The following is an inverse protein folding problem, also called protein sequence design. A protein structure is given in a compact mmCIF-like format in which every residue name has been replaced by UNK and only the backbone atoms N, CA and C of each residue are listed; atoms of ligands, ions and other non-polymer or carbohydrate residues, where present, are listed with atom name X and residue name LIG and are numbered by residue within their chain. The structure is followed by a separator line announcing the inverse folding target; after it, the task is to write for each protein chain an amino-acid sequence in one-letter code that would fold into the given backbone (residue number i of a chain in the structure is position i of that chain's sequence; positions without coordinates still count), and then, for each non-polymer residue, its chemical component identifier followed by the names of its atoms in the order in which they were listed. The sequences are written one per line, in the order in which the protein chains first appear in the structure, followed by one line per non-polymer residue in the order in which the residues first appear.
data_IF_984180217624
#
_entry.id   IF_984180217624
#
_cell.length_a   1.000
_cell.length_b   1.000
_cell.length_c   1.000
_cell.angle_alpha   90.00
_cell.angle_beta   90.00
_cell.angle_gamma   90.00
#
_symmetry.space_group_name_H-M   'P 1'
#
loop_
_entity.id
_entity.type
_entity.pdbx_description
1 polymer ?
#
# COMPACT_ATOMS: atom_id res chain seq x y z
N UNK A 1 6.93 -7.72 -32.31
CA UNK A 1 7.72 -8.70 -32.04
C UNK A 1 7.17 -9.62 -30.74
N UNK A 2 6.56 -10.29 -30.92
CA UNK A 2 5.65 -11.17 -29.76
C UNK A 2 6.70 -11.84 -28.80
N UNK A 3 5.97 -11.91 -27.49
CA UNK A 3 6.59 -12.74 -26.53
C UNK A 3 7.76 -13.77 -26.57
N UNK A 4 7.04 -14.58 -27.45
CA UNK A 4 7.52 -16.26 -27.34
C UNK A 4 8.98 -16.00 -29.05
N UNK A 5 8.23 -15.38 -29.42
CA UNK A 5 9.68 -15.15 -30.98
C UNK A 5 11.24 -14.36 -30.34
N UNK A 6 10.96 -13.60 -28.90
CA UNK A 6 11.81 -12.74 -28.41
C UNK A 6 12.73 -13.87 -28.02
N UNK A 7 11.87 -14.67 -26.95
CA UNK A 7 12.50 -15.45 -26.12
C UNK A 7 13.28 -16.89 -26.92
N UNK A 8 12.31 -17.42 -28.03
CA UNK A 8 13.18 -18.16 -29.23
C UNK A 8 14.66 -17.77 -29.35
N UNK A 9 14.46 -16.46 -29.83
CA UNK A 9 15.80 -15.72 -30.53
C UNK A 9 16.80 -15.87 -29.54
N UNK A 10 16.40 -15.10 -28.10
CA UNK A 10 17.44 -14.84 -27.22
C UNK A 10 17.39 -16.84 -26.88
N UNK A 11 17.14 -17.80 -27.16
CA UNK A 11 17.64 -18.79 -26.43
C UNK A 11 18.64 -19.61 -27.78
N UNK A 12 18.04 -18.88 -29.18
CA UNK A 12 19.16 -19.05 -30.01
C UNK A 12 20.71 -18.49 -30.41
N UNK A 13 20.56 -17.56 -29.67
CA UNK A 13 21.69 -16.84 -29.27
C UNK A 13 22.81 -16.66 -28.07
N UNK A 14 22.22 -17.63 -27.05
CA UNK A 14 22.58 -17.62 -25.75
C UNK A 14 22.32 -16.53 -25.12
N UNK A 15 21.06 -15.57 -24.90
CA UNK A 15 21.10 -14.33 -24.13
C UNK A 15 20.46 -14.70 -22.90
N UNK A 16 20.38 -14.06 -21.85
CA UNK A 16 19.77 -14.10 -20.93
C UNK A 16 19.49 -12.91 -20.22
N UNK A 17 17.97 -13.02 -19.94
CA UNK A 17 17.80 -11.73 -19.35
C UNK A 17 18.50 -10.94 -18.24
N UNK A 18 19.13 -9.83 -18.42
CA UNK A 18 19.78 -8.69 -17.39
C UNK A 18 18.42 -8.07 -16.11
N UNK A 19 17.26 -8.11 -16.63
CA UNK A 19 16.33 -7.90 -16.00
C UNK A 19 16.46 -7.60 -14.14
N UNK A 20 16.58 -6.48 -13.54
CA UNK A 20 16.36 -6.90 -11.95
C UNK A 20 15.54 -7.96 -11.53
N UNK A 21 14.94 -9.14 -11.07
CA UNK A 21 13.99 -9.41 -10.50
C UNK A 21 13.08 -8.39 -9.48
N UNK A 22 11.57 -8.41 -9.65
CA UNK A 22 10.78 -7.82 -8.72
C UNK A 22 11.78 -7.85 -7.35
N UNK A 23 11.60 -6.71 -7.07
CA UNK A 23 11.85 -7.07 -5.03
C UNK A 23 10.55 -7.82 -4.85
N UNK A 24 11.32 -8.72 -3.55
CA UNK A 24 10.22 -9.87 -3.35
C UNK A 24 10.06 -9.39 -1.84
N UNK A 25 9.50 -8.35 -1.46
CA UNK A 25 9.35 -8.53 0.10
C UNK A 25 9.17 -10.08 0.86
N UNK A 26 10.18 -9.93 2.37
CA UNK A 26 9.94 -11.47 3.01
C UNK A 26 8.28 -11.72 3.25
N UNK A 27 7.35 -12.65 3.20
CA UNK A 27 6.10 -12.86 3.59
C UNK A 27 6.27 -12.53 4.74
N UNK A 28 6.01 -11.50 5.72
CA UNK A 28 5.26 -11.33 7.18
C UNK A 28 5.36 -12.90 7.91
N UNK A 29 5.56 -12.55 9.24
CA UNK A 29 6.30 -13.57 10.12
C UNK A 29 4.96 -13.67 10.89
N UNK A 30 4.69 -14.89 11.92
CA UNK A 30 3.49 -15.67 12.24
C UNK A 30 2.79 -14.66 12.91
N UNK A 31 1.13 -14.77 12.78
CA UNK A 31 0.23 -13.90 13.35
C UNK A 31 0.99 -13.92 15.32
N UNK A 32 0.65 -12.73 16.18
CA UNK A 32 1.09 -12.93 17.28
C UNK A 32 -0.17 -13.76 17.71
N UNK A 33 0.62 -14.66 19.30
CA UNK A 33 -0.58 -15.98 19.57
C UNK A 33 -1.27 -15.18 20.27
N UNK A 34 -1.42 -14.50 21.03
CA UNK A 34 -1.99 -13.84 21.93
C UNK A 34 -3.14 -12.50 21.02
N UNK A 35 -2.85 -11.91 20.18
CA UNK A 35 -4.09 -11.29 19.91
C UNK A 35 -4.30 -11.27 18.37
N UNK A 36 -5.47 -12.01 18.29
CA UNK A 36 -6.14 -12.35 17.07
C UNK A 36 -6.25 -11.51 15.83
N UNK A 37 -5.98 -11.79 15.03
CA UNK A 37 -6.38 -10.86 13.63
C UNK A 37 -7.75 -11.16 13.07
N UNK A 38 -8.55 -10.06 13.93
CA UNK A 38 -9.90 -9.90 13.78
C UNK A 38 -10.20 -9.91 12.00
N UNK A 39 -9.87 -9.28 11.16
CA UNK A 39 -9.59 -8.70 9.68
C UNK A 39 -9.04 -9.66 8.98
N UNK A 40 -8.10 -10.58 9.49
CA UNK A 40 -7.81 -11.87 8.52
C UNK A 40 -7.42 -11.54 7.01
N UNK A 41 -7.48 -10.30 6.73
CA UNK A 41 -6.92 -9.72 5.43
C UNK A 41 -8.58 -9.53 4.43
N UNK A 42 -10.12 -9.50 5.05
CA UNK A 42 -10.86 -9.38 5.00
C UNK A 42 -11.45 -8.02 4.29
N UNK A 43 -10.92 -7.89 3.04
CA UNK A 43 -11.23 -6.38 2.86
C UNK A 43 -12.73 -6.43 2.24
N UNK A 44 -13.49 -7.46 1.77
CA UNK A 44 -14.90 -7.13 1.65
C UNK A 44 -16.12 -6.88 2.49
N UNK A 45 -16.32 -5.79 3.03
CA UNK A 45 -16.80 -5.60 4.58
C UNK A 45 -18.43 -5.36 3.73
N UNK A 46 -19.25 -5.35 4.79
CA UNK A 46 -20.76 -5.85 4.19
C UNK A 46 -22.24 -4.27 3.99
N UNK A 47 -20.99 -3.46 5.24
CA UNK A 47 -21.70 -2.27 5.66
C UNK A 47 -20.46 -0.92 5.93
N UNK A 48 -20.92 0.14 5.62
CA UNK A 48 -20.16 1.63 5.99
C UNK A 48 -19.43 1.26 7.30
N UNK A 49 -18.71 2.04 7.85
CA UNK A 49 -18.21 2.30 9.38
C UNK A 49 -18.03 0.95 9.84
N UNK A 50 -18.10 -0.18 9.58
CA UNK A 50 -17.79 -1.17 9.88
C UNK A 50 -16.07 -1.36 10.34
N UNK A 51 -15.10 -1.18 9.01
CA UNK A 51 -13.77 -1.05 8.81
C UNK A 51 -13.30 -0.44 8.42
N UNK A 52 -12.40 0.67 9.08
CA UNK A 52 -11.15 1.47 8.39
C UNK A 52 -10.64 1.19 8.63
N UNK A 53 -9.26 1.19 6.70
CA UNK A 53 -7.63 1.22 7.03
C UNK A 53 -7.71 2.89 6.59
N UNK A 54 -6.18 2.79 7.55
CA UNK A 54 -5.88 4.11 7.14
C UNK A 54 -3.64 3.94 6.97
N UNK A 55 -3.61 5.01 6.13
CA UNK A 55 -2.32 5.13 5.81
C UNK A 55 -1.50 6.04 5.79
N UNK A 56 -0.08 6.54 6.18
CA UNK A 56 0.43 7.63 5.80
C UNK A 56 2.21 7.78 4.81
N UNK A 57 1.37 8.39 3.75
CA UNK A 57 2.21 8.53 2.70
C UNK A 57 3.36 9.78 3.00
N UNK A 58 4.42 9.76 1.52
CA UNK A 58 4.80 10.86 1.64
C UNK A 58 4.66 11.50 0.27
N UNK A 59 4.14 12.89 -0.10
CA UNK A 59 3.95 13.34 -1.67
C UNK A 59 4.90 14.52 -1.61
N UNK A 60 5.56 14.28 -2.99
CA UNK A 60 6.52 15.38 -3.07
C UNK A 60 5.78 17.14 -3.86
N UNK A 61 5.79 18.15 -3.11
CA UNK A 61 5.03 19.08 -3.64
C UNK A 61 5.56 20.22 -4.42
N UNK A 62 6.81 19.81 -5.06
CA UNK A 62 7.67 20.71 -6.06
C UNK A 62 8.61 21.32 -5.14
N UNK A 63 8.76 21.77 -4.06
CA UNK A 63 10.12 22.58 -2.97
C UNK A 63 10.37 21.60 -1.86
N UNK A 64 9.50 20.59 -1.89
CA UNK A 64 9.28 19.71 -0.07
C UNK A 64 8.99 18.33 -0.18
N UNK A 65 9.16 17.42 0.64
CA UNK A 65 8.22 16.34 0.70
C UNK A 65 7.19 16.80 1.87
N UNK A 66 5.81 16.38 1.58
CA UNK A 66 5.12 16.39 2.74
C UNK A 66 4.23 15.20 3.53
N UNK A 67 3.80 15.33 4.26
CA UNK A 67 3.07 14.15 5.06
C UNK A 67 2.00 14.16 4.23
N UNK A 68 1.12 12.83 3.72
CA UNK A 68 -0.64 12.88 3.75
C UNK A 68 -0.74 11.15 4.25
N UNK A 69 -1.84 11.99 5.70
CA UNK A 69 -2.46 10.37 6.05
C UNK A 69 -3.91 10.60 5.77
N UNK A 70 -4.40 9.38 5.27
CA UNK A 70 -5.68 9.31 5.16
C UNK A 70 -6.44 8.40 5.31
N UNK A 71 -7.50 8.10 6.07
CA UNK A 71 -8.38 7.32 6.22
C UNK A 71 -9.74 6.64 5.39
N UNK A 72 -9.29 5.56 4.57
CA UNK A 72 -10.51 4.86 4.43
C UNK A 72 -11.42 3.80 5.05
N UNK A 73 -12.61 4.29 4.35
CA UNK A 73 -13.80 3.59 4.52
C UNK A 73 -13.66 2.09 3.77
N UNK A 74 -13.65 1.10 4.32
CA UNK A 74 -13.51 0.11 3.02
C UNK A 74 -14.30 -0.95 2.55
N UNK A 75 -15.62 -0.45 2.75
CA UNK A 75 -17.14 -0.56 2.42
C UNK A 75 -17.28 0.00 0.95
N UNK A 76 -17.22 1.76 1.46
CA UNK A 76 -17.47 2.47 0.47
C UNK A 76 -16.15 2.73 -0.70
N UNK A 77 -15.05 2.54 -0.22
CA UNK A 77 -13.90 2.44 -1.32
C UNK A 77 -13.83 4.86 -1.16
N UNK A 78 -13.98 4.84 -0.18
CA UNK A 78 -13.95 6.60 -0.30
C UNK A 78 -13.23 6.75 0.95
N UNK A 79 -12.16 7.97 0.97
CA UNK A 79 -11.67 8.30 2.00
C UNK A 79 -12.66 9.06 2.88
N UNK A 80 -12.85 8.87 4.50
CA UNK A 80 -13.58 9.66 5.15
C UNK A 80 -12.73 10.36 5.79
N UNK A 81 -11.48 10.52 6.15
CA UNK A 81 -10.51 11.24 7.04
C UNK A 81 -9.43 11.85 6.11
N UNK A 82 -9.24 12.66 5.87
CA UNK A 82 -7.23 13.20 6.01
C UNK A 82 -6.62 14.56 6.18
N UNK A 83 -5.31 14.19 6.65
CA UNK A 83 -4.67 15.62 6.91
C UNK A 83 -3.29 15.42 6.31
N UNK A 84 -2.62 16.89 6.13
CA UNK A 84 -1.37 17.11 5.61
C UNK A 84 -0.48 17.52 6.70
N UNK A 85 0.74 17.37 6.47
CA UNK A 85 2.05 17.89 7.59
C UNK A 85 2.65 17.93 6.87
N UNK A 86 4.02 18.89 7.07
CA UNK A 86 5.74 18.47 6.95
C UNK A 86 6.41 17.88 7.74
N UNK A 87 5.96 17.07 9.07
CA UNK A 87 5.97 16.32 10.14
C UNK A 87 5.56 14.97 9.80
N UNK A 88 6.14 13.47 9.87
CA UNK A 88 5.65 12.61 10.47
C UNK A 88 5.11 12.21 11.18
N UNK A 89 4.14 12.82 12.13
CA UNK A 89 3.70 12.77 13.94
C UNK A 89 2.69 12.49 14.23
N UNK A 90 2.03 11.63 15.05
CA UNK A 90 0.71 11.28 15.57
C UNK A 90 0.13 12.13 15.65
N UNK A 91 0.49 13.39 15.43
CA UNK A 91 -0.50 14.71 15.31
C UNK A 91 -1.42 14.52 14.02
N UNK A 92 -0.36 14.66 12.67
CA UNK A 92 -1.31 14.09 11.65
C UNK A 92 -2.44 13.30 11.44
N UNK A 93 -1.29 12.15 12.02
CA UNK A 93 -2.75 10.94 12.04
C UNK A 93 -3.89 11.34 12.83
N UNK A 94 -3.59 12.02 13.99
CA UNK A 94 -4.72 12.35 15.00
C UNK A 94 -5.60 13.52 14.25
N UNK A 95 -5.03 14.25 13.25
CA UNK A 95 -5.97 14.96 12.40
C UNK A 95 -6.72 14.66 11.38
N UNK A 96 -6.54 13.64 10.69
CA UNK A 96 -6.84 12.28 9.89
C UNK A 96 -8.03 11.34 10.46
N UNK A 97 -7.87 11.25 11.58
CA UNK A 97 -8.92 10.56 12.39
C UNK A 97 -10.02 11.08 12.92
N UNK A 98 -9.88 12.38 13.22
CA UNK A 98 -10.97 12.85 13.61
C UNK A 98 -11.83 14.07 12.68
N UNK A 99 -11.51 14.16 11.30
CA UNK A 99 -11.98 14.58 10.49
C UNK A 99 -13.17 13.48 10.18
N UNK A 100 -12.79 12.26 9.78
CA UNK A 100 -13.44 10.86 9.44
C UNK A 100 -15.01 11.22 10.57
#
# INVERSE_FOLDING_TARGET
MGRWLAGRLMKELGLVSCQQPAHRYKRGGREHVTIPNHLGRQFAVTEPNQVWCGDVTYIWTGKRWAYLAVVLDLFARKPVGWAMSFSPDSRLTIKALKMA
#
